data_IF_484826813076
#
_entry.id   IF_484826813076
#
_cell.length_a   1.000
_cell.length_b   1.000
_cell.length_c   1.000
_cell.angle_alpha   90.00
_cell.angle_beta   90.00
_cell.angle_gamma   90.00
#
_symmetry.space_group_name_H-M   'P 1'
#
loop_
_entity.id
_entity.type
_entity.pdbx_description
1 polymer ?
#
# COMPACT_ATOMS: atom_id res chain seq x y z
N UNK A 1 -13.16 -41.10 16.43
CA UNK A 1 -12.97 -39.27 16.90
C UNK A 1 -12.58 -38.37 15.15
N UNK A 2 -13.56 -38.10 15.04
CA UNK A 2 -13.30 -36.50 14.11
C UNK A 2 -13.16 -35.52 14.40
N UNK A 3 -11.62 -35.02 14.35
CA UNK A 3 -11.39 -33.34 14.37
C UNK A 3 -12.24 -32.65 12.66
N UNK A 4 -13.04 -32.16 12.95
CA UNK A 4 -13.04 -31.54 12.37
C UNK A 4 -12.61 -29.91 12.15
N UNK A 5 -11.35 -30.04 11.60
CA UNK A 5 -10.92 -28.42 11.29
C UNK A 5 -11.77 -27.56 11.00
N UNK A 6 -12.48 -26.69 11.92
CA UNK A 6 -12.87 -25.30 11.68
C UNK A 6 -11.49 -24.48 11.09
N UNK A 7 -11.83 -24.10 9.48
CA UNK A 7 -11.17 -22.99 8.90
C UNK A 7 -11.63 -21.53 9.50
N UNK A 8 -11.08 -20.89 10.12
CA UNK A 8 -11.12 -19.69 10.55
C UNK A 8 -10.86 -18.70 9.63
N UNK A 9 -11.71 -18.37 8.28
CA UNK A 9 -11.62 -17.42 7.24
C UNK A 9 -11.66 -15.73 8.19
N UNK A 10 -10.93 -15.30 8.80
CA UNK A 10 -10.22 -13.85 9.24
C UNK A 10 -11.04 -12.65 7.66
N UNK A 11 -12.34 -12.56 7.88
CA UNK A 11 -12.76 -12.03 7.03
C UNK A 11 -12.57 -10.50 7.52
N UNK A 12 -11.62 -9.72 7.07
CA UNK A 12 -11.60 -8.31 7.34
C UNK A 12 -12.08 -7.27 6.79
N UNK A 13 -13.21 -6.93 7.68
CA UNK A 13 -14.37 -5.84 7.28
C UNK A 13 -13.57 -4.84 6.31
N UNK A 14 -13.76 -4.73 5.08
CA UNK A 14 -14.12 -3.60 4.49
C UNK A 14 -14.82 -2.88 4.11
N UNK A 15 -15.58 -1.85 4.76
CA UNK A 15 -16.08 -0.51 4.22
C UNK A 15 -16.79 -0.50 3.07
N UNK A 16 -17.29 -0.88 1.84
CA UNK A 16 -17.47 -0.03 0.63
C UNK A 16 -18.78 0.80 1.20
N UNK A 17 -18.49 2.37 1.19
CA UNK A 17 -19.78 3.49 1.45
C UNK A 17 -20.16 3.23 0.57
N UNK A 18 -21.48 2.94 0.77
CA UNK A 18 -23.02 3.22 0.07
C UNK A 18 -23.13 4.75 -0.17
N UNK A 19 -23.01 5.24 -1.28
CA UNK A 19 -23.69 5.95 -2.22
C UNK A 19 -25.33 6.02 -2.10
N UNK A 20 -26.14 6.73 -1.01
CA UNK A 20 -27.29 6.07 -1.36
C UNK A 20 -27.83 6.81 -2.58
N UNK A 21 -29.26 5.57 -3.21
CA UNK A 21 -29.32 5.42 -4.44
C UNK A 21 -29.72 5.91 -5.39
N UNK A 22 -29.19 5.76 -6.38
CA UNK A 22 -29.32 6.36 -8.10
C UNK A 22 -29.67 5.34 -8.67
N UNK A 23 -30.99 4.65 -8.56
CA UNK A 23 -31.44 4.01 -9.39
C UNK A 23 -31.53 3.11 -10.65
N UNK A 24 -30.36 3.25 -10.58
CA UNK A 24 -29.59 2.24 -11.85
C UNK A 24 -29.40 0.83 -11.77
N UNK A 25 -30.01 0.32 -12.29
CA UNK A 25 -29.62 -1.48 -12.08
C UNK A 25 -28.57 -1.60 -12.51
N UNK A 26 -27.30 -1.54 -12.11
CA UNK A 26 -25.99 -1.89 -12.50
C UNK A 26 -25.92 -3.44 -12.63
N UNK A 27 -26.39 -3.95 -13.94
CA UNK A 27 -26.32 -5.23 -14.14
C UNK A 27 -24.93 -5.92 -14.92
N UNK A 28 -24.12 -5.01 -14.62
CA UNK A 28 -22.61 -4.80 -14.80
C UNK A 28 -22.25 -5.57 -13.45
N UNK A 29 -21.53 -6.94 -13.47
CA UNK A 29 -20.56 -7.83 -12.96
C UNK A 29 -19.50 -6.04 -11.74
N UNK A 30 -19.36 -6.60 -10.76
CA UNK A 30 -18.66 -5.62 -9.79
C UNK A 30 -17.32 -5.39 -10.24
N UNK A 31 -17.08 -4.03 -10.09
CA UNK A 31 -15.57 -3.59 -10.78
C UNK A 31 -14.76 -3.95 -9.55
N UNK A 32 -13.52 -3.87 -10.21
CA UNK A 32 -12.45 -4.18 -9.37
C UNK A 32 -10.95 -3.65 -9.78
N UNK A 33 -9.96 -3.44 -8.66
CA UNK A 33 -8.58 -2.67 -9.16
C UNK A 33 -8.14 -3.63 -8.74
N UNK A 34 -6.93 -3.20 -9.31
CA UNK A 34 -5.67 -4.05 -8.21
C UNK A 34 -4.28 -3.55 -9.28
N UNK A 35 -3.46 -2.97 -7.89
CA UNK A 35 -1.97 -2.71 -8.47
C UNK A 35 -0.86 -3.24 -9.30
N UNK A 36 -0.53 -2.25 -10.12
CA UNK A 36 0.80 -3.07 -10.93
C UNK A 36 1.66 -3.27 -9.94
N UNK A 37 2.59 -4.18 -10.53
CA UNK A 37 3.95 -4.58 -9.57
C UNK A 37 5.16 -3.31 -9.54
N UNK A 38 5.22 -3.32 -8.49
CA UNK A 38 6.08 -2.02 -7.75
C UNK A 38 7.44 -1.94 -7.57
N UNK A 39 7.96 -1.16 -8.71
CA UNK A 39 9.80 -1.21 -7.77
C UNK A 39 9.79 -0.13 -6.69
N UNK A 40 10.34 -0.39 -5.99
CA UNK A 40 10.98 0.21 -4.85
C UNK A 40 12.29 0.57 -4.96
N UNK A 41 12.50 2.30 -5.46
CA UNK A 41 13.58 2.21 -5.33
C UNK A 41 14.89 2.60 -3.90
N UNK A 42 15.23 1.26 -4.30
CA UNK A 42 16.75 2.15 -3.12
C UNK A 42 17.64 2.97 -3.50
N UNK A 43 17.94 3.91 -3.02
CA UNK A 43 19.66 4.46 -3.21
C UNK A 43 20.52 3.44 -3.29
N UNK A 44 20.97 3.32 -4.48
CA UNK A 44 21.72 2.19 -5.12
C UNK A 44 23.27 2.27 -4.02
N UNK A 45 23.28 0.92 -3.07
CA UNK A 45 24.69 0.60 -2.98
C UNK A 45 25.85 1.17 -4.14
N UNK A 46 26.47 2.33 -3.54
CA UNK A 46 27.78 2.52 -4.64
C UNK A 46 28.51 1.46 -4.83
N UNK A 47 29.39 1.49 -5.75
CA UNK A 47 29.85 0.03 -6.26
C UNK A 47 31.56 -0.29 -5.79
N UNK A 48 31.29 -0.01 -4.22
CA UNK A 48 32.02 -0.31 -3.11
C UNK A 48 31.90 -1.01 -2.65
N UNK A 49 30.53 -2.04 -2.39
CA UNK A 49 29.80 -2.69 -1.48
C UNK A 49 29.64 -3.07 -0.23
N UNK A 50 29.12 -1.42 0.06
CA UNK A 50 28.45 -1.51 1.54
C UNK A 50 26.69 -1.39 1.35
N UNK A 51 26.55 -1.79 2.49
CA UNK A 51 25.43 -2.09 3.33
C UNK A 51 23.92 -2.72 2.12
N UNK A 52 23.43 -3.42 2.45
CA UNK A 52 22.56 -4.00 1.98
C UNK A 52 21.46 -3.61 2.29
N UNK A 53 20.69 -2.60 1.63
CA UNK A 53 19.41 -2.00 2.17
C UNK A 53 18.10 -3.43 2.52
N UNK A 54 17.55 -3.07 3.25
CA UNK A 54 16.36 -3.99 3.27
C UNK A 54 14.91 -3.28 3.60
N UNK A 55 13.75 -3.87 3.64
CA UNK A 55 12.42 -3.32 3.81
C UNK A 55 11.44 -4.45 4.35
N UNK A 56 10.72 -3.86 5.21
CA UNK A 56 9.85 -4.87 6.00
C UNK A 56 8.85 -4.29 5.34
N UNK A 57 8.35 -5.77 4.96
CA UNK A 57 6.66 -5.16 4.42
C UNK A 57 5.82 -5.79 5.53
N UNK A 58 4.62 -5.23 5.69
CA UNK A 58 3.76 -5.78 7.10
C UNK A 58 2.08 -5.70 6.28
N UNK A 59 2.12 -4.42 5.95
CA UNK A 59 0.77 -4.17 5.19
C UNK A 59 0.66 -3.32 4.19
N UNK A 60 -0.52 -2.90 3.18
CA UNK A 60 -0.77 -2.83 2.34
C UNK A 60 -2.44 -1.94 2.34
N UNK A 61 -2.63 -0.72 2.50
CA UNK A 61 -3.58 -0.02 2.60
C UNK A 61 -4.08 0.42 0.83
N UNK A 62 -4.95 0.02 0.27
CA UNK A 62 -5.05 0.65 -0.87
C UNK A 62 -6.59 1.46 -0.82
N UNK A 63 -6.57 2.81 -0.96
CA UNK A 63 -7.83 3.92 -1.05
C UNK A 63 -7.97 5.03 -2.35
N UNK A 64 -9.00 4.47 -2.28
CA UNK A 64 -9.81 4.55 -3.96
C UNK A 64 -10.78 6.31 -3.66
N UNK A 65 -10.44 7.64 -3.72
CA UNK A 65 -11.65 8.39 -4.01
C UNK A 65 -12.21 8.30 -5.26
N UNK A 66 -13.29 9.14 -5.41
CA UNK A 66 -13.96 9.69 -6.44
C UNK A 66 -13.70 11.06 -6.39
N UNK A 67 -13.24 11.65 -8.02
CA UNK A 67 -12.74 12.69 -8.42
C UNK A 67 -13.75 13.46 -8.50
N UNK A 68 -15.34 13.14 -9.12
CA UNK A 68 -16.18 14.24 -8.72
C UNK A 68 -16.79 14.11 -7.08
N UNK A 69 -16.41 13.55 -6.62
CA UNK A 69 -17.41 13.92 -4.87
C UNK A 69 -16.44 14.42 -3.89
N UNK A 70 -15.22 13.58 -4.40
CA UNK A 70 -14.10 13.35 -3.30
C UNK A 70 -14.42 12.90 -1.71
N UNK A 71 -14.84 11.82 -2.23
CA UNK A 71 -15.42 10.65 -1.30
C UNK A 71 -14.28 9.77 -1.10
N UNK A 72 -14.33 9.03 -0.08
CA UNK A 72 -14.07 7.31 -0.39
C UNK A 72 -15.02 6.79 -1.43
N UNK A 73 -14.61 6.17 -2.21
CA UNK A 73 -15.06 4.77 -2.88
C UNK A 73 -14.96 3.55 -1.78
N UNK A 74 -13.38 3.61 -2.01
CA UNK A 74 -12.85 1.91 -1.46
C UNK A 74 -11.74 2.58 -0.25
N UNK A 75 -11.64 1.27 0.91
CA UNK A 75 -10.75 1.91 1.56
C UNK A 75 -10.42 0.69 2.58
N UNK A 76 -9.27 -0.49 1.81
CA UNK A 76 -8.88 -1.74 2.52
C UNK A 76 -7.29 -1.46 2.61
N UNK A 77 -7.47 -2.52 3.45
CA UNK A 77 -6.38 -3.25 4.21
C UNK A 77 -5.84 -4.69 4.05
N UNK A 78 -4.45 -4.40 3.06
CA UNK A 78 -4.32 -6.34 3.53
C UNK A 78 -3.12 -6.42 4.35
N UNK A 79 -3.05 -7.76 4.72
CA UNK A 79 -1.87 -8.39 5.24
C UNK A 79 -0.58 -8.51 3.90
N UNK A 80 0.60 -8.22 4.14
CA UNK A 80 1.43 -8.44 2.80
C UNK A 80 2.64 -9.27 3.54
N UNK A 81 2.80 -9.58 4.64
CA UNK A 81 3.76 -10.00 5.81
C UNK A 81 4.31 -11.07 4.94
N UNK A 82 3.69 -12.19 3.88
CA UNK A 82 4.22 -13.05 3.59
C UNK A 82 5.01 -12.73 2.00
N UNK A 83 4.71 -11.46 1.78
CA UNK A 83 5.12 -10.88 0.32
C UNK A 83 6.41 -11.06 0.59
N UNK A 84 7.11 -11.69 -0.67
CA UNK A 84 8.84 -11.48 -0.61
C UNK A 84 9.15 -10.03 -0.80
N UNK A 85 10.27 -9.49 0.15
CA UNK A 85 10.67 -8.19 -0.01
C UNK A 85 11.24 -8.26 -1.47
N UNK A 86 11.59 -6.57 -1.59
CA UNK A 86 12.07 -6.27 -3.03
C UNK A 86 13.82 -6.31 -2.48
N UNK A 87 15.07 -6.99 -3.65
CA UNK A 87 16.41 -7.10 -3.13
C UNK A 87 17.05 -7.36 -4.54
N UNK A 88 18.40 -7.66 -4.59
CA UNK A 88 19.29 -7.16 -5.27
C UNK A 88 19.25 -8.59 -6.37
N UNK A 89 17.83 -9.98 -6.06
CA UNK A 89 17.96 -10.98 -7.01
C UNK A 89 16.27 -10.81 -7.60
N UNK A 90 15.81 -10.07 -7.32
CA UNK A 90 14.60 -10.06 -7.98
C UNK A 90 14.65 -8.05 -8.16
N UNK A 91 15.61 -7.22 -8.86
CA UNK A 91 15.85 -6.12 -9.47
C UNK A 91 14.79 -5.21 -8.63
N UNK A 92 14.93 -4.98 -7.46
CA UNK A 92 14.20 -4.63 -6.38
C UNK A 92 12.93 -4.31 -6.26
N UNK A 93 12.11 -5.06 -6.85
CA UNK A 93 10.99 -5.50 -7.05
C UNK A 93 10.00 -6.13 -6.20
N UNK A 94 8.68 -5.23 -5.59
CA UNK A 94 7.58 -5.96 -4.90
C UNK A 94 6.67 -6.41 -5.69
N UNK A 95 5.68 -7.45 -6.39
CA UNK A 95 4.59 -7.68 -6.86
C UNK A 95 3.49 -7.32 -6.12
N UNK A 96 2.23 -6.57 -6.04
CA UNK A 96 1.41 -6.77 -5.80
C UNK A 96 -0.43 -6.85 -6.46
N UNK A 97 -0.01 -7.67 -7.24
CA UNK A 97 -0.79 -7.72 -9.10
C UNK A 97 -1.66 -8.60 -8.62
N UNK A 98 -1.31 -9.29 -7.39
CA UNK A 98 -2.11 -10.57 -6.77
C UNK A 98 -3.40 -9.62 -6.00
N UNK A 99 -3.10 -8.74 -5.17
CA UNK A 99 -3.73 -7.57 -4.32
C UNK A 99 -5.06 -7.02 -5.33
N UNK A 100 -6.05 -7.99 -4.94
CA UNK A 100 -6.83 -7.42 -5.89
C UNK A 100 -8.62 -6.73 -4.84
N UNK A 101 -9.20 -5.49 -5.03
CA UNK A 101 -9.94 -4.63 -4.21
C UNK A 101 -10.58 -4.42 -4.91
N UNK A 102 -12.74 -4.61 -4.51
CA UNK A 102 -13.75 -3.81 -5.07
C UNK A 102 -13.82 -2.31 -5.35
N UNK A 103 -14.08 -1.91 -5.94
CA UNK A 103 -14.23 -0.19 -6.50
C UNK A 103 -15.58 0.01 -7.18
N UNK A 104 -15.21 1.48 -7.65
CA UNK A 104 -16.47 2.34 -8.57
C UNK A 104 -15.99 2.04 -9.70
N UNK A 105 -16.69 2.44 -11.26
CA UNK A 105 -15.90 3.03 -11.88
C UNK A 105 -15.94 4.50 -12.10
N UNK A 106 -15.10 4.95 -12.92
CA UNK A 106 -15.49 6.69 -13.08
C UNK A 106 -13.74 7.37 -12.86
N UNK A 107 -13.78 8.62 -12.70
CA UNK A 107 -12.24 9.52 -12.46
C UNK A 107 -12.51 9.31 -10.83
N UNK A 108 -10.92 8.41 -10.58
CA UNK A 108 -10.50 8.29 -9.40
C UNK A 108 -8.98 9.02 -8.73
N UNK A 109 -8.88 8.93 -7.91
CA UNK A 109 -7.43 9.29 -7.04
C UNK A 109 -7.12 8.15 -5.79
N UNK A 110 -5.71 7.20 -6.54
CA UNK A 110 -5.61 6.01 -6.07
C UNK A 110 -4.64 6.33 -4.74
N UNK A 111 -4.41 6.31 -3.61
CA UNK A 111 -3.39 6.29 -2.70
C UNK A 111 -3.50 4.87 -2.27
N UNK A 112 -1.99 4.50 -2.39
CA UNK A 112 -1.66 3.07 -1.57
C UNK A 112 0.08 3.43 -0.31
N UNK A 113 -0.65 3.01 0.58
CA UNK A 113 0.24 2.97 1.65
C UNK A 113 0.41 1.96 2.28
N UNK A 114 2.07 1.76 2.32
CA UNK A 114 2.44 0.71 2.92
C UNK A 114 2.98 0.91 4.50
N UNK A 115 2.81 -0.30 5.34
CA UNK A 115 3.36 -0.29 6.84
C UNK A 115 2.29 0.86 7.91
N UNK A 116 0.86 1.05 7.84
CA UNK A 116 0.34 1.94 7.85
C UNK A 116 0.52 1.61 9.55
N UNK A 117 0.72 0.25 10.56
CA UNK A 117 0.92 0.33 11.72
C UNK A 117 2.30 -0.08 11.69
N UNK A 118 3.31 0.60 12.89
CA UNK A 118 4.78 0.79 12.94
C UNK A 118 4.70 1.06 14.33
N UNK A 119 3.54 0.34 15.06
CA UNK A 119 3.53 0.86 16.73
C UNK A 119 4.37 -0.27 17.58
N UNK A 120 4.92 -1.36 16.97
CA UNK A 120 5.62 -2.01 17.61
C UNK A 120 7.00 -1.90 17.75
N UNK A 121 7.30 -0.85 16.50
CA UNK A 121 8.90 -0.07 16.72
C UNK A 121 8.56 1.26 17.10
N UNK A 122 7.95 2.00 17.10
CA UNK A 122 7.94 3.24 17.12
C UNK A 122 6.99 3.74 17.84
N UNK A 123 5.70 3.26 18.53
CA UNK A 123 4.43 3.87 18.97
C UNK A 123 3.46 4.36 18.31
N UNK A 124 3.63 4.23 17.21
CA UNK A 124 3.22 5.07 16.03
C UNK A 124 2.17 4.07 14.82
N UNK A 125 0.79 4.82 15.08
CA UNK A 125 0.22 3.77 13.56
C UNK A 125 -0.65 5.20 13.24
N UNK A 126 -1.14 4.93 12.16
CA UNK A 126 -1.86 5.65 11.11
C UNK A 126 -3.22 4.59 10.72
N UNK A 127 -3.36 3.58 11.36
CA UNK A 127 -4.49 2.54 11.02
C UNK A 127 -5.98 3.30 11.64
N UNK A 128 -5.99 4.17 12.46
CA UNK A 128 -7.11 4.55 13.43
C UNK A 128 -7.54 5.73 12.63
N UNK A 129 -6.32 6.97 12.10
CA UNK A 129 -6.94 7.99 11.36
C UNK A 129 -7.39 7.66 9.62
N UNK A 130 -6.45 6.52 9.12
CA UNK A 130 -6.73 5.66 7.61
C UNK A 130 -7.94 5.24 7.71
N UNK A 131 -8.72 4.40 8.65
CA UNK A 131 -10.12 4.06 8.96
C UNK A 131 -10.86 4.70 9.04
N UNK A 132 -10.66 5.72 9.24
CA UNK A 132 -11.72 6.94 9.69
C UNK A 132 -11.97 7.98 8.61
N UNK A 133 -11.51 7.86 7.31
CA UNK A 133 -11.28 8.97 6.13
C UNK A 133 -12.03 8.53 5.46
N UNK A 134 -12.87 9.70 5.13
CA UNK A 134 -14.11 9.93 4.26
C UNK A 134 -14.18 10.73 2.98
N UNK A 135 -13.33 11.88 3.10
CA UNK A 135 -13.14 12.78 2.19
C UNK A 135 -11.48 12.57 1.71
N UNK A 136 -11.35 13.64 0.31
CA UNK A 136 -10.04 13.51 -0.09
C UNK A 136 -9.43 14.50 0.80
N UNK A 137 -10.14 15.61 1.24
CA UNK A 137 -9.94 16.83 2.23
C UNK A 137 -8.95 16.65 3.64
N UNK A 138 -9.73 15.17 3.81
CA UNK A 138 -8.98 14.28 5.54
C UNK A 138 -7.83 13.59 4.83
N UNK A 139 -7.62 13.28 3.73
CA UNK A 139 -6.40 12.63 3.52
C UNK A 139 -5.15 13.42 3.03
N UNK A 140 -5.62 14.74 2.35
CA UNK A 140 -4.94 15.79 2.09
C UNK A 140 -4.27 16.39 3.13
N UNK A 141 -5.43 16.47 4.84
CA UNK A 141 -4.87 16.99 5.92
C UNK A 141 -3.69 15.91 6.28
N UNK A 142 -4.30 14.48 6.31
CA UNK A 142 -3.24 13.46 7.00
C UNK A 142 -1.60 13.35 6.72
N UNK A 143 -1.73 13.36 5.27
CA UNK A 143 -0.75 13.46 4.41
C UNK A 143 0.23 15.03 4.37
N UNK A 144 -0.17 15.92 4.97
CA UNK A 144 0.11 17.02 5.21
C UNK A 144 0.45 17.21 6.73
N UNK A 145 -0.12 15.79 7.55
CA UNK A 145 0.64 15.92 9.02
C UNK A 145 1.89 15.53 9.19
N UNK A 146 2.50 16.20 9.98
CA UNK A 146 4.13 15.46 10.40
C UNK A 146 4.21 14.51 10.46
N UNK A 147 4.82 13.47 10.33
CA UNK A 147 5.28 12.17 11.35
C UNK A 147 6.23 12.47 11.53
N UNK A 148 6.11 12.15 13.44
CA UNK A 148 7.34 12.23 14.24
C UNK A 148 7.06 11.62 15.38
N UNK A 149 8.19 11.12 15.51
CA UNK A 149 8.64 9.62 16.48
C UNK A 149 9.65 10.38 17.51
N UNK A 150 9.53 9.70 18.53
CA UNK A 150 9.55 10.16 20.12
C UNK A 150 11.27 9.92 20.38
N UNK A 151 12.07 8.72 19.28
CA UNK A 151 13.75 8.53 19.19
C UNK A 151 13.90 8.20 18.09
N UNK A 152 14.89 8.66 17.86
CA UNK A 152 15.48 7.69 16.84
C UNK A 152 14.91 6.36 16.66
N UNK A 153 14.54 5.51 15.69
CA UNK A 153 14.05 4.00 15.06
C UNK A 153 15.49 3.33 15.01
N UNK A 154 15.92 2.83 15.73
CA UNK A 154 17.53 2.09 15.33
C UNK A 154 17.28 0.55 14.46
N UNK A 155 18.34 0.70 13.40
CA UNK A 155 18.11 -0.71 12.42
C UNK A 155 19.18 -1.92 13.38
N UNK A 156 18.16 -2.79 13.53
CA UNK A 156 18.88 -3.97 13.92
C UNK A 156 19.70 -5.11 12.84
N UNK A 157 20.62 -5.79 13.31
CA UNK A 157 21.16 -6.46 12.29
C UNK A 157 20.98 -7.85 12.92
N UNK A 158 20.74 -8.67 11.61
CA UNK A 158 20.64 -10.46 11.55
C UNK A 158 21.61 -10.91 12.06
N UNK A 159 21.63 -12.03 12.15
CA UNK A 159 22.80 -12.78 13.07
C UNK A 159 24.37 -12.97 12.82
N UNK A 160 24.40 -12.23 11.15
CA UNK A 160 25.58 -12.63 10.58
C UNK A 160 26.60 -11.36 10.89
N UNK A 161 25.68 -10.02 11.52
CA UNK A 161 25.79 -8.78 11.97
C UNK A 161 26.29 -8.19 10.50
N UNK A 162 26.20 -8.29 9.67
CA UNK A 162 25.94 -7.62 7.98
C UNK A 162 24.92 -7.11 8.02
N UNK A 163 23.79 -8.32 7.81
CA UNK A 163 22.12 -8.49 7.40
C UNK A 163 21.27 -6.92 7.97
N UNK A 164 21.22 -6.01 7.66
CA UNK A 164 20.47 -4.88 8.49
C UNK A 164 18.68 -5.78 8.44
N UNK A 165 18.28 -5.45 9.61
CA UNK A 165 16.50 -5.39 9.76
C UNK A 165 15.91 -4.25 9.66
N UNK A 166 15.46 -3.78 8.58
CA UNK A 166 15.26 -2.57 8.93
C UNK A 166 13.86 -2.33 9.32
N UNK A 167 13.31 -1.49 10.05
CA UNK A 167 12.20 -1.84 10.35
C UNK A 167 11.02 -1.17 9.66
N UNK A 168 10.15 -1.47 9.73
CA UNK A 168 8.56 -1.13 9.03
C UNK A 168 8.83 0.26 8.77
N UNK A 169 8.48 0.96 7.60
CA UNK A 169 8.62 2.20 7.65
C UNK A 169 7.50 2.58 6.71
N UNK A 170 6.46 3.55 7.26
CA UNK A 170 5.30 3.91 6.71
C UNK A 170 5.74 4.67 5.47
N UNK A 171 5.23 4.17 3.74
CA UNK A 171 5.73 4.94 2.83
C UNK A 171 4.14 4.92 1.93
N UNK A 172 4.09 5.87 1.34
CA UNK A 172 2.80 6.35 0.27
C UNK A 172 3.09 6.70 -0.75
N UNK A 173 2.27 6.51 -1.26
CA UNK A 173 2.44 6.85 -3.27
C UNK A 173 0.79 7.16 -3.58
N UNK A 174 0.71 8.15 -4.43
CA UNK A 174 -1.17 8.34 -5.41
C UNK A 174 -0.98 8.53 -6.94
N UNK A 175 -2.00 8.16 -7.34
CA UNK A 175 -1.79 8.84 -8.44
C UNK A 175 -3.58 8.45 -9.32
N UNK A 176 -3.82 9.39 -10.53
CA UNK A 176 -4.92 9.47 -10.87
C UNK A 176 -5.23 8.70 -12.07
N UNK A 177 -6.33 7.89 -12.50
CA UNK A 177 -6.98 6.99 -12.62
C UNK A 177 -8.45 7.15 -13.67
N UNK A 178 -8.66 6.91 -14.59
CA UNK A 178 -10.11 6.41 -15.19
C UNK A 178 -10.64 5.25 -15.05
N UNK A 179 -11.05 4.61 -14.03
CA UNK A 179 -11.62 3.46 -13.62
C UNK A 179 -13.19 2.79 -14.82
N UNK A 180 -12.30 1.72 -15.58
CA UNK A 180 -14.08 1.53 -16.69
C UNK A 180 -14.36 0.70 -16.08
N UNK A 181 -16.10 0.43 -16.35
CA UNK A 181 -16.74 -0.03 -15.95
C UNK A 181 -16.80 -1.67 -15.99
N UNK A 182 -17.02 -2.59 -15.23
CA UNK A 182 -17.37 -3.84 -15.73
C UNK A 182 -16.26 -4.56 -15.64
N UNK A 183 -14.76 -4.16 -14.62
CA UNK A 183 -13.79 -4.62 -14.20
C UNK A 183 -13.69 -5.99 -13.87
N UNK A 184 -13.84 -7.16 -14.08
CA UNK A 184 -14.21 -8.30 -12.83
C UNK A 184 -12.95 -8.63 -12.15
N UNK A 185 -13.20 -9.34 -11.29
CA UNK A 185 -12.23 -10.16 -10.00
C UNK A 185 -11.33 -10.61 -10.87
N UNK A 186 -11.59 -11.92 -12.38
CA UNK A 186 -10.19 -12.05 -12.73
C UNK A 186 -9.76 -11.19 -14.06
N UNK A 187 -10.22 -10.04 -13.85
CA UNK A 187 -9.61 -9.07 -14.96
C UNK A 187 -9.64 -7.92 -14.76
N UNK A 188 -9.09 -7.07 -13.19
CA UNK A 188 -9.23 -5.92 -13.21
C UNK A 188 -8.91 -4.88 -13.39
N UNK A 189 -9.64 -3.95 -13.14
CA UNK A 189 -8.21 -2.48 -13.59
C UNK A 189 -6.56 -2.23 -12.99
N UNK A 190 -5.88 -2.61 -13.89
CA UNK A 190 -4.86 -2.49 -13.52
C UNK A 190 -4.18 -0.87 -13.18
N UNK A 191 -4.34 -0.42 -11.94
CA UNK A 191 -4.19 0.99 -11.79
C UNK A 191 -2.06 1.15 -11.57
N UNK A 192 -1.89 2.00 -12.86
CA UNK A 192 -0.76 2.58 -12.69
C UNK A 192 -0.21 3.46 -12.25
N UNK A 193 0.35 3.78 -10.89
CA UNK A 193 -0.12 4.97 -9.91
C UNK A 193 1.27 5.79 -10.35
N UNK A 194 2.50 5.51 -11.25
CA UNK A 194 4.06 6.73 -12.22
C UNK A 194 3.36 6.34 -12.99
N UNK A 195 3.87 7.07 -14.09
CA UNK A 195 3.15 7.46 -15.36
C UNK A 195 3.90 7.35 -16.50
N UNK A 196 3.76 7.58 -17.67
CA UNK A 196 3.67 6.73 -18.88
C UNK A 196 5.10 6.93 -19.85
N UNK A 197 6.58 6.86 -18.95
CA UNK A 197 7.67 7.08 -19.45
C UNK A 197 8.69 6.75 -18.64
N UNK A 198 9.90 6.49 -18.96
CA UNK A 198 10.70 5.31 -19.87
C UNK A 198 11.87 4.70 -19.14
N UNK A 199 11.12 3.76 -18.22
CA UNK A 199 12.16 2.72 -17.88
C UNK A 199 10.93 1.86 -17.32
N UNK A 200 10.34 1.63 -16.36
CA UNK A 200 9.35 0.86 -15.90
C UNK A 200 8.07 1.24 -15.41
N UNK A 201 6.66 0.92 -15.72
CA UNK A 201 6.05 0.31 -14.91
C UNK A 201 5.69 0.43 -13.52
N UNK A 202 5.07 0.98 -12.75
CA UNK A 202 4.82 0.71 -11.25
C UNK A 202 4.82 1.75 -9.96
N UNK A 203 4.57 1.40 -9.05
CA UNK A 203 4.21 2.56 -7.64
C UNK A 203 5.71 2.86 -7.03
N UNK A 204 6.53 3.51 -7.82
CA UNK A 204 7.19 3.88 -6.69
C UNK A 204 6.54 4.12 -5.04
N UNK A 205 7.73 4.22 -4.20
CA UNK A 205 6.94 4.47 -2.87
C UNK A 205 8.04 5.10 -2.01
N UNK A 206 7.90 6.01 -1.81
CA UNK A 206 8.84 7.08 -0.82
C UNK A 206 9.01 6.85 0.35
N UNK A 207 10.26 6.67 0.83
CA UNK A 207 10.39 6.19 2.35
C UNK A 207 9.50 8.11 3.12
N UNK A 208 8.57 7.67 3.90
CA UNK A 208 8.10 9.45 4.66
C UNK A 208 9.42 9.49 5.63
N UNK A 209 10.52 8.91 5.74
CA UNK A 209 11.86 8.85 6.58
C UNK A 209 13.28 9.17 5.84
N UNK A 210 14.25 9.83 6.82
CA UNK A 210 15.44 9.52 5.91
C UNK A 210 16.59 8.90 6.72
N UNK A 211 17.30 7.52 6.48
CA UNK A 211 18.51 7.07 7.43
C UNK A 211 19.41 8.04 7.42
N UNK A 212 20.19 7.92 8.74
CA UNK A 212 21.16 8.67 9.33
C UNK A 212 22.50 7.54 9.61
N UNK A 213 23.29 7.51 8.88
CA UNK A 213 24.63 6.68 9.43
C UNK A 213 25.70 7.72 10.11
N UNK A 214 26.04 7.54 11.54
CA UNK A 214 27.24 7.82 12.38
C UNK A 214 27.83 7.22 12.35
N UNK A 215 29.62 7.72 12.18
CA UNK A 215 30.33 6.82 12.13
C UNK A 215 31.24 7.43 13.32
#
# INVERSE_FOLDING_TARGET
MIFSGILLLSVLAGCIYDEGPDCDNDTGGGTYLAVRSSHITFPTANDEGEEAESITLNSLRIIVFSQATGRVVTNKVFDISDHTPPSADNDWVVDFSDIVVETKPGESIVYVILNEDVSAVSGKSLAGELNKLSTLDEMNALVNTPLSYAAPLRVEYESDGVTPKEPPFIMSTFGECTIPEGRPIENPYLADLRGPSEGQSGFELDRTMAKVTIE
#
